data_IF_953603162907
#
_entry.id   IF_953603162907
#
_cell.length_a   1.000
_cell.length_b   1.000
_cell.length_c   1.000
_cell.angle_alpha   90.00
_cell.angle_beta   90.00
_cell.angle_gamma   90.00
#
_symmetry.space_group_name_H-M   'P 1'
#
loop_
_entity.id
_entity.type
_entity.pdbx_description
1 polymer ?
#
# COMPACT_ATOMS: atom_id res chain seq x y z
N UNK A 1 -23.38 9.36 0.95
CA UNK A 1 -22.48 9.01 -0.51
C UNK A 1 -21.85 7.97 0.31
N UNK A 2 -21.51 6.62 -0.52
CA UNK A 2 -20.52 5.95 0.08
C UNK A 2 -19.20 6.24 -0.75
N UNK A 3 -18.16 6.22 -0.59
CA UNK A 3 -16.76 6.34 -0.78
C UNK A 3 -15.75 4.96 -0.40
N UNK A 4 -15.37 4.37 -1.24
CA UNK A 4 -14.69 2.83 -1.21
C UNK A 4 -12.92 3.65 -1.66
N UNK A 5 -11.79 3.66 -0.43
CA UNK A 5 -10.69 4.18 -0.46
C UNK A 5 -10.07 2.81 -0.30
N UNK A 6 -8.67 2.94 -0.65
CA UNK A 6 -7.14 1.93 -0.58
C UNK A 6 -6.75 2.75 0.05
N UNK A 7 -6.35 2.84 1.42
CA UNK A 7 -5.12 2.56 2.05
C UNK A 7 -3.86 1.79 2.13
N UNK A 8 -2.52 2.64 2.40
CA UNK A 8 -1.44 1.65 1.91
C UNK A 8 -0.60 2.30 2.52
N UNK A 9 0.35 1.56 3.33
CA UNK A 9 0.87 1.61 4.50
C UNK A 9 2.31 0.22 3.90
N UNK A 10 3.85 1.40 4.23
CA UNK A 10 4.80 0.73 4.59
C UNK A 10 5.46 0.96 6.01
N UNK A 11 5.96 -0.32 6.45
CA UNK A 11 5.95 0.02 8.04
C UNK A 11 7.84 -0.29 8.00
N UNK A 12 8.63 0.77 8.78
CA UNK A 12 10.25 0.36 9.33
C UNK A 12 10.70 -0.78 9.56
N UNK A 13 9.36 -1.86 9.90
CA UNK A 13 10.42 -3.34 9.86
C UNK A 13 10.37 -3.92 8.64
N UNK A 14 9.93 -2.94 6.87
CA UNK A 14 10.66 -3.13 5.80
C UNK A 14 9.82 -5.33 5.82
N UNK A 15 8.70 -5.20 5.82
CA UNK A 15 8.76 -7.05 6.13
C UNK A 15 7.60 -7.13 5.21
N UNK A 16 6.83 -5.73 4.55
CA UNK A 16 5.31 -5.62 3.38
C UNK A 16 5.15 -4.32 3.10
N UNK A 17 4.18 -4.82 2.07
CA UNK A 17 3.10 -3.38 1.67
C UNK A 17 1.88 -4.26 2.36
N UNK A 18 0.96 -2.92 3.15
CA UNK A 18 -0.13 -3.47 3.57
C UNK A 18 -1.28 -2.38 3.23
N UNK A 19 -2.07 -3.42 2.82
CA UNK A 19 -3.30 -2.49 1.60
C UNK A 19 -4.24 -2.67 2.88
N UNK A 20 -5.51 -1.75 2.45
CA UNK A 20 -6.94 -1.71 3.33
C UNK A 20 -8.14 -1.54 2.43
N UNK A 21 -8.89 -1.86 1.66
CA UNK A 21 -9.52 -1.18 0.94
C UNK A 21 -10.61 -0.77 2.05
N UNK A 22 -11.12 -0.07 2.44
CA UNK A 22 -11.97 1.00 3.23
C UNK A 22 -13.54 1.74 2.69
N UNK A 23 -14.16 1.59 3.44
CA UNK A 23 -15.47 1.88 2.74
C UNK A 23 -16.09 2.33 3.85
N UNK A 24 -16.12 4.22 3.83
CA UNK A 24 -16.64 5.09 4.02
C UNK A 24 -18.39 5.50 3.85
N UNK A 25 -19.34 6.08 5.02
CA UNK A 25 -20.08 6.49 4.71
C UNK A 25 -20.96 7.52 5.27
N UNK A 26 -21.70 8.40 4.73
CA UNK A 26 -22.11 9.70 5.27
C UNK A 26 -23.58 9.56 5.66
N UNK A 27 -23.92 9.20 7.16
CA UNK A 27 -25.18 8.54 7.55
C UNK A 27 -25.71 10.18 8.66
N UNK A 28 -26.86 10.24 8.30
CA UNK A 28 -27.50 11.01 9.86
C UNK A 28 -26.23 11.91 10.47
N UNK A 29 -25.05 12.57 9.01
CA UNK A 29 -24.31 13.70 9.98
C UNK A 29 -22.60 13.09 10.66
N UNK A 30 -23.04 11.20 10.66
CA UNK A 30 -22.11 10.55 11.18
C UNK A 30 -20.89 9.78 9.87
N UNK A 31 -19.74 9.33 10.13
CA UNK A 31 -19.44 8.90 8.88
C UNK A 31 -19.35 7.15 9.87
N UNK A 32 -20.10 6.55 9.27
CA UNK A 32 -19.60 5.24 9.42
C UNK A 32 -18.50 4.66 8.44
N UNK A 33 -17.90 3.97 8.70
CA UNK A 33 -16.94 3.07 8.18
C UNK A 33 -16.28 1.50 8.38
N UNK A 34 -16.16 0.70 7.45
CA UNK A 34 -15.54 -0.74 7.12
C UNK A 34 -14.85 -0.77 6.51
N UNK A 35 -13.45 -2.01 6.79
CA UNK A 35 -12.67 -2.59 5.93
C UNK A 35 -13.13 -3.74 5.38
N UNK A 36 -12.99 -3.76 3.82
CA UNK A 36 -14.22 -4.66 2.90
C UNK A 36 -12.92 -5.73 2.75
N UNK A 37 -11.92 -5.63 2.29
CA UNK A 37 -10.88 -6.47 2.44
C UNK A 37 -9.53 -6.02 2.58
N UNK A 38 -8.99 -6.49 3.01
CA UNK A 38 -7.22 -6.53 3.62
C UNK A 38 -6.35 -7.42 3.08
N UNK A 39 -4.83 -7.08 2.67
CA UNK A 39 -3.94 -8.00 2.66
C UNK A 39 -2.40 -7.02 2.61
N UNK A 40 -1.50 -8.20 3.18
CA UNK A 40 -0.62 -7.77 3.13
C UNK A 40 0.66 -8.45 1.97
N UNK A 41 1.08 -7.78 1.61
CA UNK A 41 2.71 -8.54 0.31
C UNK A 41 3.30 -8.04 1.10
N UNK A 42 3.83 -9.60 1.12
CA UNK A 42 5.96 -9.19 1.45
C UNK A 42 6.58 -8.77 0.41
N UNK A 43 7.29 -7.46 0.84
CA UNK A 43 8.60 -6.91 0.39
C UNK A 43 9.25 -8.20 -0.58
N UNK A 44 9.81 -7.96 -1.91
CA UNK A 44 10.57 -8.90 -2.41
C UNK A 44 12.06 -8.39 -2.15
N UNK A 45 12.56 -9.56 -1.98
CA UNK A 45 14.31 -9.09 -1.52
C UNK A 45 15.02 -8.08 -1.87
N UNK A 46 14.75 -7.35 -3.27
CA UNK A 46 15.47 -6.07 -3.94
C UNK A 46 14.61 -4.98 -3.37
N UNK A 47 13.51 -4.99 -2.92
CA UNK A 47 12.57 -3.95 -2.41
C UNK A 47 13.18 -3.69 -0.96
N UNK A 48 13.05 -4.62 -0.18
CA UNK A 48 13.07 -4.66 0.72
C UNK A 48 14.77 -4.04 1.42
N UNK A 49 16.11 -4.52 0.57
CA UNK A 49 17.17 -4.43 0.72
C UNK A 49 17.70 -2.50 0.25
N UNK A 50 16.60 -2.37 -1.00
CA UNK A 50 16.93 -0.92 -1.51
C UNK A 50 16.02 0.15 -0.69
N UNK A 51 15.15 0.12 0.64
CA UNK A 51 14.37 0.54 1.24
C UNK A 51 16.01 0.71 2.55
N UNK A 52 16.01 -0.75 2.52
CA UNK A 52 17.29 -0.87 4.21
C UNK A 52 18.58 0.00 3.71
N UNK A 53 18.73 0.95 2.83
CA UNK A 53 20.00 1.15 1.91
C UNK A 53 19.72 2.61 2.09
N UNK A 54 18.31 2.90 1.78
CA UNK A 54 18.05 4.52 1.67
C UNK A 54 18.59 5.15 2.53
N UNK A 55 18.85 5.10 3.58
CA UNK A 55 19.86 6.69 4.31
C UNK A 55 21.15 6.38 3.97
N UNK A 56 21.67 5.87 3.37
CA UNK A 56 23.08 5.85 2.93
C UNK A 56 23.04 5.89 1.29
N UNK A 57 21.69 6.35 0.72
CA UNK A 57 21.75 6.75 -0.81
C UNK A 57 21.98 7.94 -1.30
N UNK A 58 22.55 8.58 -1.81
CA UNK A 58 22.91 10.07 -2.77
C UNK A 58 21.21 10.72 -2.71
N UNK A 59 21.09 11.51 -3.21
CA UNK A 59 20.02 11.92 -3.70
C UNK A 59 19.63 11.95 -4.54
N UNK A 60 20.29 11.96 -5.45
CA UNK A 60 19.84 11.29 -7.16
C UNK A 60 19.55 9.45 -6.88
N UNK A 61 20.00 8.95 -6.15
CA UNK A 61 20.03 7.49 -5.52
C UNK A 61 18.61 7.42 -4.99
N UNK A 62 18.13 8.58 -4.41
CA UNK A 62 17.04 8.09 -3.28
C UNK A 62 15.57 8.72 -4.13
N UNK A 63 15.96 9.53 -5.03
CA UNK A 63 14.66 10.23 -6.14
C UNK A 63 14.68 8.89 -7.01
N UNK A 64 15.75 8.60 -7.39
CA UNK A 64 15.66 6.60 -8.19
C UNK A 64 14.98 5.86 -7.72
N UNK A 65 14.71 5.56 -6.04
CA UNK A 65 14.26 4.64 -5.37
C UNK A 65 13.03 4.98 -4.94
N UNK A 66 12.48 5.78 -4.32
CA UNK A 66 11.49 7.01 -4.55
C UNK A 66 10.18 6.44 -5.74
N UNK A 67 10.78 7.02 -7.36
CA UNK A 67 10.41 6.67 -8.11
C UNK A 67 9.75 5.24 -8.60
N UNK A 68 10.87 4.55 -8.01
CA UNK A 68 10.90 3.05 -8.50
C UNK A 68 10.16 2.10 -7.29
N UNK A 69 10.07 2.79 -5.86
CA UNK A 69 9.00 2.07 -4.87
C UNK A 69 7.72 2.71 -5.51
N UNK A 70 7.29 3.90 -5.48
CA UNK A 70 5.91 4.43 -6.05
C UNK A 70 5.16 3.11 -7.46
N UNK A 71 6.05 3.39 -7.67
CA UNK A 71 5.90 2.06 -9.08
C UNK A 71 5.23 0.77 -8.84
N UNK A 72 6.75 0.40 -8.20
CA UNK A 72 5.77 -0.99 -7.12
C UNK A 72 4.83 -1.25 -6.32
N UNK A 73 4.68 -0.06 -5.35
CA UNK A 73 3.27 0.24 -4.76
C UNK A 73 2.10 0.05 -6.29
N UNK A 74 2.39 1.17 -6.70
CA UNK A 74 0.92 1.07 -7.87
C UNK A 74 0.56 -0.33 -8.79
N UNK A 75 1.94 -1.09 -9.12
CA UNK A 75 1.75 -2.31 -9.35
C UNK A 75 1.11 -3.47 -8.45
N UNK A 76 1.41 -3.68 -7.20
CA UNK A 76 0.78 -4.46 -6.47
C UNK A 76 -0.62 -4.27 -5.82
N UNK A 77 -0.87 -2.72 -6.02
CA UNK A 77 -2.44 -2.31 -5.64
C UNK A 77 -2.95 -2.44 -6.74
N UNK A 78 -2.34 -2.11 -8.28
CA UNK A 78 -3.31 -2.81 -9.39
C UNK A 78 -3.72 -4.16 -9.65
N UNK A 79 -2.70 -5.04 -9.81
CA UNK A 79 -2.90 -6.57 -9.16
C UNK A 79 -3.92 -6.81 -7.72
N UNK A 80 -4.11 -6.13 -6.58
CA UNK A 80 -5.03 -6.98 -6.25
C UNK A 80 -6.37 -6.86 -6.36
N UNK A 81 -6.57 -5.18 -6.84
CA UNK A 81 -7.68 -4.61 -7.40
C UNK A 81 -8.31 -5.54 -8.41
N UNK A 82 -7.52 -6.11 -9.37
CA UNK A 82 -7.54 -7.48 -10.62
C UNK A 82 -7.56 -8.38 -10.32
N UNK A 83 -7.41 -9.00 -8.90
CA UNK A 83 -8.28 -10.34 -8.10
C UNK A 83 -9.37 -10.30 -7.89
N UNK A 84 -9.91 -11.28 -8.04
CA UNK A 84 -11.39 -11.62 -7.38
C UNK A 84 -11.27 -11.65 -6.09
N UNK A 85 -11.95 -10.88 -5.12
CA UNK A 85 -11.45 -10.87 -4.00
C UNK A 85 -12.59 -12.26 -2.93
N UNK A 86 -11.64 -12.80 -3.11
CA UNK A 86 -11.70 -14.25 -1.63
C UNK A 86 -12.08 -13.56 -0.40
N UNK A 87 -13.38 -13.69 0.05
CA UNK A 87 -13.76 -13.73 1.39
C UNK A 87 -12.98 -14.74 1.86
N UNK A 88 -12.06 -14.54 3.33
CA UNK A 88 -11.17 -14.94 3.79
C UNK A 88 -12.86 -15.51 5.34
#
# INVERSE_FOLDING_TARGET
MASNIIGIMSGSSLDGLDMALCRFEEIDSMVEWSIVASKTVPFPPFISEALRSSPSLSGWDLMHLDSRFGRFIGKETKAWMQSPFHES
#
